data_IF_918127398996
#
_entry.id   IF_918127398996
#
_cell.length_a   1.000
_cell.length_b   1.000
_cell.length_c   1.000
_cell.angle_alpha   90.00
_cell.angle_beta   90.00
_cell.angle_gamma   90.00
#
_symmetry.space_group_name_H-M   'P 1'
#
loop_
_entity.id
_entity.type
_entity.pdbx_description
1 polymer ?
#
# COMPACT_ATOMS: atom_id res chain seq x y z
N UNK A 1 -8.79 0.56 -31.68
CA UNK A 1 -8.13 -0.42 -31.19
C UNK A 1 -6.43 -0.22 -31.33
N UNK A 2 -5.77 0.55 -30.41
CA UNK A 2 -4.36 0.39 -30.12
C UNK A 2 -3.59 -0.54 -30.20
N UNK A 3 -3.19 -1.17 -31.46
CA UNK A 3 -2.08 -2.38 -31.50
C UNK A 3 -1.31 -2.66 -29.95
N UNK A 4 -1.20 -3.40 -29.52
CA UNK A 4 -0.30 -3.78 -28.73
C UNK A 4 1.56 -4.14 -29.45
N UNK A 5 1.12 -4.51 -30.71
CA UNK A 5 1.98 -4.36 -31.91
C UNK A 5 3.72 -3.49 -31.61
N UNK A 6 3.57 -2.70 -31.15
CA UNK A 6 4.58 -1.67 -31.14
C UNK A 6 5.60 -1.48 -30.26
N UNK A 7 5.14 -2.27 -28.84
CA UNK A 7 5.58 -2.38 -27.42
C UNK A 7 7.00 -2.14 -28.00
N UNK A 8 8.20 -1.82 -27.72
CA UNK A 8 9.18 -1.81 -27.74
C UNK A 8 9.49 -2.33 -26.01
N UNK A 9 10.73 -3.37 -26.49
CA UNK A 9 11.53 -4.25 -25.89
C UNK A 9 12.53 -3.63 -24.72
N UNK A 10 12.62 -3.87 -23.62
CA UNK A 10 14.12 -3.63 -22.87
C UNK A 10 14.48 -4.89 -22.26
N UNK A 11 16.43 -4.90 -22.46
CA UNK A 11 16.52 -6.12 -21.83
C UNK A 11 17.06 -5.43 -20.35
N UNK A 12 17.53 -6.42 -19.07
CA UNK A 12 17.87 -6.19 -18.10
C UNK A 12 19.01 -5.36 -17.97
N UNK A 13 19.98 -5.89 -18.90
CA UNK A 13 21.20 -4.92 -19.13
C UNK A 13 21.20 -4.05 -18.92
N UNK A 14 20.13 -3.39 -20.18
CA UNK A 14 19.83 -1.72 -20.84
C UNK A 14 19.82 -0.94 -19.57
N UNK A 15 18.35 -1.31 -18.71
CA UNK A 15 17.91 -0.54 -17.59
C UNK A 15 19.27 -0.64 -16.70
N UNK A 16 20.24 -1.32 -16.17
CA UNK A 16 20.85 -1.30 -15.34
C UNK A 16 22.29 -0.07 -15.74
N UNK A 17 22.28 -0.32 -16.89
CA UNK A 17 23.44 1.03 -17.80
C UNK A 17 22.86 2.38 -17.59
N UNK A 18 21.13 2.30 -17.86
CA UNK A 18 20.28 3.60 -17.48
C UNK A 18 20.63 3.95 -16.02
N UNK A 19 20.44 2.95 -15.05
CA UNK A 19 19.97 3.54 -13.47
C UNK A 19 22.07 3.89 -13.11
N UNK A 20 22.81 3.36 -13.46
CA UNK A 20 24.13 3.92 -13.38
C UNK A 20 24.54 5.03 -13.57
N UNK A 21 23.87 5.86 -14.99
CA UNK A 21 24.15 6.90 -15.99
C UNK A 21 23.73 8.03 -14.84
N UNK A 22 22.21 7.64 -14.13
CA UNK A 22 22.26 8.93 -13.29
C UNK A 22 22.38 8.69 -11.41
N UNK A 23 23.13 8.13 -11.18
CA UNK A 23 24.36 8.22 -10.32
C UNK A 23 25.95 8.67 -10.89
N UNK A 24 26.43 8.94 -11.97
CA UNK A 24 27.89 9.06 -12.35
C UNK A 24 27.44 10.57 -12.96
N UNK A 25 26.44 10.57 -13.74
CA UNK A 25 25.74 11.86 -14.36
C UNK A 25 26.27 13.33 -14.20
N UNK A 26 27.38 13.46 -13.27
CA UNK A 26 27.88 14.89 -13.22
C UNK A 26 28.87 15.51 -14.04
N UNK A 27 29.53 14.88 -15.04
CA UNK A 27 30.70 14.88 -16.07
C UNK A 27 30.77 14.23 -17.11
N UNK A 28 30.97 15.04 -18.52
CA UNK A 28 31.84 15.07 -19.43
C UNK A 28 31.56 13.99 -20.56
N UNK A 29 31.08 14.13 -21.94
CA UNK A 29 31.36 13.82 -23.01
C UNK A 29 32.34 12.54 -23.40
N UNK A 30 32.05 11.64 -24.54
CA UNK A 30 32.81 10.87 -25.00
C UNK A 30 32.22 10.38 -25.99
N UNK A 31 32.35 10.68 -27.42
CA UNK A 31 31.66 9.97 -28.67
C UNK A 31 32.25 8.52 -28.62
N UNK A 32 31.62 7.20 -29.09
CA UNK A 32 31.32 6.28 -29.25
C UNK A 32 30.16 5.71 -30.26
N UNK A 33 30.79 4.94 -31.23
CA UNK A 33 29.94 4.55 -32.01
C UNK A 33 29.98 3.38 -32.44
N UNK A 34 28.22 2.79 -31.32
CA UNK A 34 28.50 1.24 -31.70
C UNK A 34 26.85 1.43 -31.94
N UNK A 35 25.82 0.76 -32.82
CA UNK A 35 24.50 0.44 -32.85
C UNK A 35 24.03 -0.17 -31.96
N UNK A 36 23.43 0.14 -31.00
CA UNK A 36 22.15 -0.61 -30.86
C UNK A 36 21.36 0.44 -29.85
N UNK A 37 20.28 0.80 -30.06
CA UNK A 37 19.11 1.39 -29.31
C UNK A 37 19.59 2.83 -28.87
N UNK A 38 19.36 4.13 -29.67
CA UNK A 38 20.25 5.28 -29.22
C UNK A 38 18.15 5.77 -28.51
N UNK A 39 18.51 5.92 -27.54
CA UNK A 39 17.38 6.64 -26.95
C UNK A 39 17.85 8.42 -26.76
N UNK A 40 17.11 9.44 -27.05
CA UNK A 40 17.66 10.50 -27.27
C UNK A 40 18.53 11.58 -25.70
N UNK A 41 19.12 11.61 -26.22
CA UNK A 41 20.34 12.52 -24.76
C UNK A 41 19.44 13.34 -24.38
N UNK A 42 19.26 13.43 -23.09
CA UNK A 42 18.83 14.56 -22.12
C UNK A 42 17.27 14.39 -20.71
N UNK A 43 16.82 13.70 -21.81
CA UNK A 43 15.77 13.09 -20.82
C UNK A 43 15.83 12.22 -19.05
N UNK A 44 15.30 12.19 -18.46
CA UNK A 44 15.38 11.08 -16.71
C UNK A 44 14.33 10.02 -17.73
N UNK A 45 14.31 9.28 -17.06
CA UNK A 45 13.59 7.82 -17.48
C UNK A 45 12.53 7.50 -15.94
N UNK A 46 11.80 7.18 -16.73
CA UNK A 46 10.72 7.16 -15.54
C UNK A 46 10.26 5.35 -15.55
N UNK A 47 10.31 4.58 -14.00
CA UNK A 47 10.26 3.13 -13.77
C UNK A 47 8.75 3.11 -13.59
N UNK A 48 8.15 2.39 -13.93
CA UNK A 48 6.92 1.95 -13.07
C UNK A 48 6.34 0.74 -13.19
N UNK A 49 6.17 0.12 -12.11
CA UNK A 49 6.22 -0.99 -11.41
C UNK A 49 4.15 -1.41 -11.73
N UNK A 50 3.99 -2.38 -12.56
CA UNK A 50 2.65 -2.42 -12.94
C UNK A 50 2.09 -3.80 -12.04
N UNK A 51 2.80 -4.53 -10.79
CA UNK A 51 2.51 -5.77 -9.90
C UNK A 51 2.09 -5.06 -9.32
N UNK A 52 0.88 -6.23 -8.50
CA UNK A 52 0.30 -5.48 -7.48
C UNK A 52 0.66 -4.88 -6.38
N UNK A 53 0.46 -4.07 -5.59
CA UNK A 53 0.34 -2.91 -4.99
C UNK A 53 1.68 -4.33 -3.62
N UNK A 54 1.13 -5.06 -2.83
CA UNK A 54 1.58 -6.43 -2.11
C UNK A 54 2.76 -6.82 -2.83
N UNK A 55 3.49 -6.92 -3.63
CA UNK A 55 4.24 -7.42 -4.96
C UNK A 55 5.18 -6.69 -4.52
N UNK A 56 5.12 -5.49 -4.94
CA UNK A 56 6.06 -3.87 -4.96
C UNK A 56 6.42 -4.13 -3.63
N UNK A 57 5.44 -3.96 -2.80
CA UNK A 57 5.67 -3.89 -1.27
C UNK A 57 6.75 -4.73 -0.54
N UNK A 58 6.90 -6.00 -1.49
CA UNK A 58 7.46 -7.09 -1.18
C UNK A 58 9.12 -7.15 -1.27
N UNK A 59 9.18 -6.40 -2.67
CA UNK A 59 10.39 -5.82 -3.33
C UNK A 59 9.71 -5.28 -4.27
N UNK A 60 11.09 -3.99 -4.79
CA UNK A 60 11.04 -3.23 -5.80
C UNK A 60 12.31 -3.02 -6.39
N UNK A 61 12.33 -2.48 -8.11
CA UNK A 61 13.35 -2.02 -8.28
C UNK A 61 13.52 -0.69 -8.04
N UNK A 62 14.86 -0.15 -7.62
CA UNK A 62 15.37 1.25 -7.10
C UNK A 62 14.95 2.44 -7.73
N UNK A 63 13.55 3.57 -7.58
CA UNK A 63 13.47 4.50 -7.98
C UNK A 63 12.17 4.20 -9.24
N UNK A 64 11.65 3.00 -8.77
CA UNK A 64 10.01 2.65 -9.77
C UNK A 64 9.15 3.22 -8.93
N UNK A 65 7.94 3.02 -9.72
CA UNK A 65 6.61 4.10 -8.99
C UNK A 65 5.51 2.81 -8.95
N UNK A 66 4.67 2.49 -8.03
CA UNK A 66 3.84 1.33 -8.68
C UNK A 66 2.59 1.98 -8.99
N UNK A 67 2.25 1.38 -10.13
CA UNK A 67 0.70 1.80 -10.44
C UNK A 67 -0.69 1.29 -9.99
N UNK A 68 -1.49 2.18 -9.80
CA UNK A 68 -2.42 1.48 -8.94
C UNK A 68 -3.42 1.10 -9.58
N UNK A 69 -3.59 -0.14 -10.55
CA UNK A 69 -4.22 -0.44 -11.83
C UNK A 69 -5.05 -1.96 -11.03
N UNK A 70 -5.56 -2.01 -10.07
CA UNK A 70 -6.09 -3.31 -9.07
C UNK A 70 -7.65 -3.94 -9.88
N UNK A 71 -7.82 -4.52 -9.23
CA UNK A 71 -9.01 -5.63 -9.42
C UNK A 71 -9.98 -4.51 -10.09
N UNK A 72 -10.38 -3.77 -9.13
CA UNK A 72 -11.15 -3.28 -8.91
C UNK A 72 -11.20 -1.66 -9.71
N UNK A 73 -10.27 -0.95 -10.09
CA UNK A 73 -9.94 0.10 -11.25
C UNK A 73 -10.19 -0.32 -12.49
N UNK A 74 -9.61 -1.98 -12.72
CA UNK A 74 -9.93 -2.44 -13.99
C UNK A 74 -11.45 -2.60 -14.46
N UNK A 75 -11.79 -3.23 -13.35
CA UNK A 75 -13.74 -3.49 -13.77
C UNK A 75 -14.44 -2.34 -13.58
N UNK A 76 -13.99 -1.20 -13.62
CA UNK A 76 -14.70 0.46 -13.45
C UNK A 76 -14.40 1.37 -14.67
N UNK A 77 -12.95 1.13 -14.96
CA UNK A 77 -12.71 1.42 -16.11
C UNK A 77 -13.18 1.32 -18.00
N UNK A 78 -14.30 0.13 -17.63
CA UNK A 78 -14.66 -0.76 -18.78
C UNK A 78 -14.04 -0.77 -20.05
N UNK A 79 -12.46 -0.95 -19.94
CA UNK A 79 -11.62 -0.90 -20.57
C UNK A 79 -11.03 -0.10 -21.01
N UNK A 80 -10.72 0.95 -20.32
CA UNK A 80 -10.04 2.32 -20.25
C UNK A 80 -9.46 2.98 -19.48
N UNK A 81 -8.23 3.04 -18.20
CA UNK A 81 -8.04 3.34 -17.29
C UNK A 81 -7.63 4.99 -17.44
N UNK A 82 -7.68 6.08 -16.95
CA UNK A 82 -7.04 7.42 -17.03
C UNK A 82 -5.69 7.62 -16.44
N UNK A 83 -4.99 8.21 -16.37
CA UNK A 83 -3.58 8.80 -15.69
C UNK A 83 -4.24 9.06 -14.14
N UNK A 84 -4.82 9.48 -13.69
CA UNK A 84 -5.56 10.16 -12.38
C UNK A 84 -5.57 8.59 -11.64
N UNK A 85 -6.24 7.69 -12.38
CA UNK A 85 -6.56 6.26 -12.17
C UNK A 85 -5.22 5.57 -11.45
N UNK A 86 -4.57 5.47 -12.81
CA UNK A 86 -3.49 4.49 -12.28
C UNK A 86 -2.07 4.76 -11.45
N UNK A 87 -2.00 6.67 -11.06
CA UNK A 87 -0.82 7.32 -10.46
C UNK A 87 -2.10 8.73 -9.73
N UNK A 88 -2.55 8.01 -8.97
CA UNK A 88 -3.32 9.09 -7.87
C UNK A 88 -2.93 10.42 -7.27
N UNK A 89 -1.64 9.99 -6.48
CA UNK A 89 -0.73 9.89 -5.61
C UNK A 89 0.57 11.22 -5.88
N UNK A 90 0.86 10.47 -7.32
CA UNK A 90 2.05 11.30 -8.26
C UNK A 90 1.95 12.54 -8.68
N UNK A 91 1.15 13.89 -8.51
CA UNK A 91 0.48 14.51 -9.25
C UNK A 91 2.15 14.82 -9.81
N UNK A 92 3.49 15.10 -9.21
CA UNK A 92 4.47 15.42 -9.98
C UNK A 92 4.68 14.89 -11.62
N UNK A 93 4.41 13.52 -11.05
CA UNK A 93 5.14 12.42 -12.31
C UNK A 93 4.04 12.39 -13.07
N UNK A 94 2.96 12.79 -13.22
CA UNK A 94 1.81 12.85 -13.90
C UNK A 94 2.36 14.39 -15.11
N UNK A 95 2.36 15.55 -14.29
CA UNK A 95 2.62 16.63 -14.98
C UNK A 95 4.02 16.59 -15.60
N UNK A 96 5.13 15.73 -15.06
CA UNK A 96 6.59 15.35 -15.71
C UNK A 96 5.90 14.57 -17.20
N UNK A 97 5.06 13.79 -17.09
CA UNK A 97 4.39 12.24 -18.22
C UNK A 97 4.10 13.72 -19.12
N UNK A 98 2.48 14.39 -18.78
CA UNK A 98 1.83 15.21 -19.60
C UNK A 98 2.84 16.07 -20.49
N UNK A 99 4.41 16.81 -19.47
CA UNK A 99 4.83 18.04 -20.09
C UNK A 99 6.22 17.47 -21.33
N UNK A 100 6.12 15.97 -21.35
CA UNK A 100 7.11 15.25 -22.27
C UNK A 100 8.41 15.05 -21.21
N UNK A 101 8.74 15.57 -20.05
CA UNK A 101 9.95 15.68 -19.14
C UNK A 101 10.89 13.98 -19.19
N UNK A 102 9.60 12.94 -19.86
CA UNK A 102 10.35 11.87 -19.58
C UNK A 102 10.98 11.69 -20.82
N UNK A 103 11.93 10.91 -21.14
CA UNK A 103 12.64 10.24 -22.52
C UNK A 103 12.06 8.74 -22.90
N UNK A 104 11.58 8.47 -21.72
CA UNK A 104 11.48 7.21 -21.75
C UNK A 104 10.63 6.29 -20.64
N UNK A 105 9.35 5.56 -20.94
CA UNK A 105 8.79 5.01 -19.28
C UNK A 105 8.97 3.63 -19.71
N UNK A 106 9.74 3.19 -18.92
CA UNK A 106 9.80 1.71 -18.46
C UNK A 106 8.86 0.98 -18.19
N UNK A 107 7.78 0.24 -18.15
CA UNK A 107 6.61 -0.52 -17.70
C UNK A 107 7.59 -2.04 -17.49
N UNK A 108 6.83 -2.65 -16.41
CA UNK A 108 7.45 -4.00 -15.85
C UNK A 108 6.42 -4.55 -15.23
N UNK A 109 5.88 -6.07 -14.77
CA UNK A 109 5.35 -6.77 -13.86
C UNK A 109 6.50 -7.94 -13.75
N UNK A 110 5.36 -8.71 -12.99
CA UNK A 110 6.25 -9.60 -12.42
C UNK A 110 7.49 -10.66 -13.20
N UNK A 111 6.72 -11.08 -14.43
CA UNK A 111 7.24 -12.19 -15.27
C UNK A 111 7.30 -12.57 -16.80
N UNK A 112 6.60 -11.30 -16.97
CA UNK A 112 6.59 -11.43 -18.40
C UNK A 112 7.55 -11.17 -19.53
N UNK A 113 7.83 -12.25 -20.05
CA UNK A 113 9.36 -12.10 -21.02
C UNK A 113 9.06 -11.29 -22.11
N UNK A 114 8.21 -11.58 -22.61
CA UNK A 114 7.81 -10.23 -24.50
C UNK A 114 7.15 -9.64 -24.41
N UNK A 115 6.88 -8.66 -25.19
CA UNK A 115 5.57 -7.82 -25.58
C UNK A 115 4.40 -8.52 -26.28
N UNK A 116 4.49 -9.76 -26.87
CA UNK A 116 3.89 -10.52 -27.26
C UNK A 116 3.19 -11.80 -26.38
N UNK A 117 3.57 -11.49 -25.19
CA UNK A 117 3.45 -12.67 -23.78
C UNK A 117 1.84 -11.61 -23.16
N UNK A 118 1.55 -10.67 -23.24
CA UNK A 118 0.73 -9.91 -22.72
C UNK A 118 -0.40 -9.78 -22.97
N UNK A 119 -1.53 -10.77 -21.93
CA UNK A 119 -2.79 -10.32 -22.72
C UNK A 119 -3.38 -8.51 -22.70
N UNK A 120 -4.57 -8.43 -23.39
CA UNK A 120 -5.02 -7.11 -23.78
C UNK A 120 -5.84 -6.79 -22.80
N UNK A 121 -5.92 -7.85 -21.65
CA UNK A 121 -6.40 -6.46 -20.23
C UNK A 121 -5.71 -6.94 -19.04
N UNK A 122 -4.20 -7.21 -19.20
CA UNK A 122 -3.71 -7.45 -18.30
C UNK A 122 -3.15 -5.92 -17.88
N UNK A 123 -2.44 -5.65 -16.50
CA UNK A 123 -2.05 -4.77 -16.03
C UNK A 123 -1.03 -3.68 -17.23
N UNK A 124 -0.23 -3.93 -17.65
CA UNK A 124 0.51 -3.73 -18.60
C UNK A 124 -0.19 -2.98 -19.71
N UNK A 125 -0.72 -4.14 -20.07
CA UNK A 125 -1.61 -3.02 -21.23
C UNK A 125 -1.86 -2.06 -21.24
N UNK A 126 -3.11 -2.19 -19.96
CA UNK A 126 -4.14 -1.09 -19.72
C UNK A 126 -3.45 0.19 -19.20
N UNK A 127 -2.17 0.28 -18.67
CA UNK A 127 -1.26 1.38 -18.41
C UNK A 127 -0.80 1.67 -19.77
N UNK A 128 -0.61 1.01 -20.70
CA UNK A 128 0.46 1.56 -21.95
C UNK A 128 -0.71 2.37 -22.88
N UNK A 129 -1.95 1.54 -23.01
CA UNK A 129 -2.54 2.20 -23.18
C UNK A 129 -3.00 4.15 -22.60
N UNK A 130 -2.97 3.69 -21.28
CA UNK A 130 -3.18 5.24 -20.85
C UNK A 130 -2.07 6.44 -21.01
N UNK A 131 -0.79 5.41 -21.43
CA UNK A 131 0.08 6.43 -21.58
C UNK A 131 0.44 6.82 -23.03
N UNK A 132 0.05 5.87 -24.13
CA UNK A 132 -0.29 6.31 -25.34
C UNK A 132 -0.94 7.64 -25.51
N UNK A 133 -2.02 7.87 -24.77
CA UNK A 133 -2.85 8.73 -25.21
C UNK A 133 -2.77 9.75 -24.04
N UNK A 134 -1.73 9.82 -23.38
CA UNK A 134 -1.69 11.43 -22.55
C UNK A 134 0.31 11.93 -22.76
N UNK A 135 0.87 10.76 -22.69
CA UNK A 135 2.36 11.05 -23.50
C UNK A 135 2.65 10.85 -24.49
N UNK A 136 2.49 11.35 -25.68
CA UNK A 136 2.78 11.15 -27.31
C UNK A 136 4.13 11.13 -27.47
N UNK A 137 4.88 12.24 -26.61
CA UNK A 137 6.57 12.37 -26.91
C UNK A 137 7.32 11.48 -26.46
N UNK A 138 6.80 10.86 -25.23
CA UNK A 138 7.93 9.79 -24.65
C UNK A 138 8.00 8.03 -24.69
N UNK A 139 9.05 7.57 -25.34
CA UNK A 139 9.73 6.12 -25.67
C UNK A 139 8.95 5.14 -24.66
N UNK A 140 7.58 4.39 -24.90
CA UNK A 140 7.63 3.46 -24.08
C UNK A 140 7.56 1.71 -23.94
N UNK A 141 8.26 1.44 -22.99
CA UNK A 141 9.33 0.02 -23.15
C UNK A 141 8.49 -1.28 -21.65
N UNK A 142 9.06 -2.17 -22.85
CA UNK A 142 8.64 -2.72 -21.68
C UNK A 142 9.86 -3.99 -20.90
N UNK A 143 9.98 -4.19 -19.82
CA UNK A 143 11.24 -4.83 -18.99
C UNK A 143 10.91 -6.05 -19.57
N UNK A 144 11.67 -6.83 -20.65
CA UNK A 144 11.68 -8.03 -20.49
C UNK A 144 12.05 -9.08 -19.22
N UNK A 145 11.29 -10.06 -19.25
CA UNK A 145 11.32 -11.02 -17.95
C UNK A 145 10.62 -10.15 -16.40
N UNK A 146 10.37 -8.87 -16.70
CA UNK A 146 9.83 -8.30 -15.48
C UNK A 146 10.85 -8.03 -14.17
N UNK A 147 10.32 -8.05 -13.03
CA UNK A 147 11.09 -7.65 -11.47
C UNK A 147 11.68 -9.10 -11.41
N UNK A 148 11.22 -10.30 -11.41
CA UNK A 148 11.69 -11.78 -11.33
C UNK A 148 13.07 -11.60 -12.01
N UNK A 149 13.61 -11.46 -12.77
CA UNK A 149 14.53 -11.83 -13.95
C UNK A 149 15.68 -10.29 -13.16
N UNK A 150 15.07 -9.27 -13.20
CA UNK A 150 15.91 -8.42 -13.36
C UNK A 150 16.31 -8.25 -11.61
N UNK A 151 15.40 -8.53 -10.63
CA UNK A 151 15.83 -8.62 -9.28
C UNK A 151 17.23 -9.88 -8.81
N UNK A 152 16.68 -11.54 -9.84
CA UNK A 152 17.85 -12.03 -9.96
C UNK A 152 19.10 -11.46 -10.45
N UNK A 153 19.24 -10.69 -11.73
CA UNK A 153 20.48 -10.68 -12.63
C UNK A 153 21.19 -9.52 -11.65
N UNK A 154 20.47 -8.66 -10.91
CA UNK A 154 21.22 -7.36 -10.07
C UNK A 154 20.31 -6.92 -8.97
N UNK A 155 20.39 -7.68 -8.10
CA UNK A 155 19.81 -8.09 -6.47
C UNK A 155 20.35 -6.31 -6.07
N UNK A 156 21.55 -5.71 -6.39
CA UNK A 156 21.83 -4.60 -5.67
C UNK A 156 20.98 -3.12 -6.02
N UNK A 157 20.30 -3.67 -7.20
CA UNK A 157 19.21 -2.33 -7.76
C UNK A 157 18.27 -2.43 -7.47
N UNK A 158 17.89 -3.78 -6.18
CA UNK A 158 16.13 -4.05 -5.64
C UNK A 158 16.21 -3.22 -4.49
N UNK A 159 15.15 -3.01 -3.74
CA UNK A 159 15.00 -3.14 -2.25
C UNK A 159 13.97 -4.62 -2.01
N UNK A 160 14.47 -4.60 -0.51
CA UNK A 160 13.72 -5.96 -0.54
C UNK A 160 13.45 -5.71 0.98
N UNK A 161 12.03 -6.05 1.24
CA UNK A 161 11.95 -5.94 2.95
C UNK A 161 12.35 -7.14 3.70
N UNK A 162 12.80 -6.81 4.45
CA UNK A 162 13.60 -8.44 5.36
C UNK A 162 13.41 -9.10 5.80
N UNK A 163 11.68 -8.95 6.39
CA UNK A 163 10.85 -10.18 6.57
C UNK A 163 10.62 -11.22 5.81
N UNK A 164 10.91 -10.94 4.52
CA UNK A 164 10.55 -12.00 3.70
C UNK A 164 11.73 -13.39 3.94
N UNK A 165 12.55 -12.93 3.99
CA UNK A 165 14.25 -13.89 4.07
C UNK A 165 14.05 -15.16 5.17
N UNK A 166 13.61 -16.17 5.25
CA UNK A 166 13.48 -17.03 6.03
C UNK A 166 14.09 -16.89 7.38
N UNK A 167 13.04 -17.74 8.10
CA UNK A 167 12.99 -17.59 9.10
C UNK A 167 14.50 -18.89 9.86
N UNK A 168 14.99 -18.30 10.79
CA UNK A 168 16.75 -19.00 10.90
C UNK A 168 16.03 -20.46 11.86
N UNK A 169 16.71 -21.48 11.76
CA UNK A 169 16.19 -22.29 12.87
C UNK A 169 16.47 -21.57 14.08
N UNK A 170 15.77 -22.40 15.02
CA UNK A 170 15.86 -21.38 16.48
C UNK A 170 17.57 -22.10 17.02
N UNK A 171 18.66 -21.63 17.13
CA UNK A 171 19.63 -21.53 18.20
C UNK A 171 19.53 -21.79 18.88
N UNK A 172 19.89 -22.79 19.78
CA UNK A 172 20.14 -23.75 20.82
C UNK A 172 20.53 -22.75 21.84
N UNK A 173 19.67 -22.45 22.83
CA UNK A 173 20.40 -21.38 23.92
C UNK A 173 21.34 -21.90 24.85
N UNK A 174 22.62 -20.93 24.03
CA UNK A 174 23.66 -20.80 24.76
C UNK A 174 23.75 -19.44 25.79
N UNK A 175 24.03 -20.37 27.03
CA UNK A 175 24.12 -19.02 27.72
C UNK A 175 24.23 -18.24 27.76
N UNK A 176 23.22 -16.55 27.79
CA UNK A 176 23.51 -15.17 28.06
C UNK A 176 22.36 -14.99 28.52
N UNK A 177 22.38 -15.15 30.14
CA UNK A 177 21.29 -14.17 30.87
C UNK A 177 20.18 -13.59 30.71
N UNK A 178 18.82 -13.64 30.40
CA UNK A 178 17.93 -12.89 30.12
C UNK A 178 17.48 -11.72 30.89
N UNK A 179 18.03 -10.61 31.11
CA UNK A 179 18.39 -9.46 31.55
C UNK A 179 16.49 -9.52 31.26
N UNK A 180 15.97 -9.85 32.82
CA UNK A 180 14.03 -10.07 32.45
C UNK A 180 13.82 -8.38 32.98
N UNK A 181 14.28 -7.39 31.77
CA UNK A 181 13.47 -6.22 31.75
C UNK A 181 11.64 -6.30 30.94
N UNK A 182 10.82 -7.17 31.61
CA UNK A 182 9.29 -6.70 31.74
C UNK A 182 9.36 -5.55 32.13
N UNK A 183 8.45 -4.64 31.11
CA UNK A 183 8.06 -3.51 31.67
C UNK A 183 6.98 -3.76 32.22
N UNK A 184 7.13 -4.35 33.97
CA UNK A 184 6.17 -4.22 34.49
C UNK A 184 4.85 -3.37 34.87
N UNK A 185 5.13 -1.75 34.09
CA UNK A 185 4.45 -1.01 33.85
C UNK A 185 3.16 -0.87 33.32
N UNK A 186 3.83 -1.66 31.95
CA UNK A 186 2.53 -1.76 30.83
C UNK A 186 1.58 -3.32 30.77
N UNK A 187 1.70 -4.30 31.70
CA UNK A 187 1.02 -5.43 31.45
C UNK A 187 0.54 -6.02 30.26
N UNK A 188 2.17 -5.91 28.90
CA UNK A 188 1.68 -6.74 27.68
C UNK A 188 1.97 -8.37 27.84
N UNK A 189 1.31 -9.32 27.10
CA UNK A 189 1.42 -10.48 26.98
C UNK A 189 2.81 -11.05 26.29
N UNK A 190 3.74 -11.59 26.64
CA UNK A 190 4.68 -11.71 25.46
C UNK A 190 4.64 -11.95 24.73
N UNK A 191 3.89 -11.49 23.78
CA UNK A 191 3.90 -12.34 21.86
C UNK A 191 4.45 -11.59 21.33
N UNK A 192 5.89 -10.87 21.57
CA UNK A 192 5.76 -10.48 21.19
C UNK A 192 7.31 -11.30 19.75
N UNK A 193 7.72 -10.67 18.34
CA UNK A 193 8.46 -10.99 17.91
C UNK A 193 9.61 -10.29 17.70
N UNK A 194 10.52 -9.76 18.94
CA UNK A 194 11.78 -9.39 18.59
C UNK A 194 11.39 -7.44 18.57
N UNK A 195 10.27 -7.28 18.03
CA UNK A 195 9.62 -5.78 17.81
C UNK A 195 8.86 -5.28 16.75
N UNK A 196 8.98 -4.15 16.49
CA UNK A 196 7.43 -3.55 15.55
C UNK A 196 7.76 -4.37 14.52
N UNK A 197 6.64 -4.28 13.75
CA UNK A 197 7.24 -5.16 12.35
C UNK A 197 6.83 -4.01 11.53
N UNK A 198 7.71 -3.91 10.48
CA UNK A 198 7.30 -2.58 9.02
C UNK A 198 6.18 -3.08 8.16
N UNK A 199 5.03 -2.21 7.56
CA UNK A 199 4.20 -3.13 7.39
C UNK A 199 4.53 -2.10 5.59
N UNK A 200 5.19 -0.75 5.97
CA UNK A 200 5.85 0.11 4.49
C UNK A 200 6.98 0.81 5.44
N UNK A 201 7.29 1.80 4.75
CA UNK A 201 8.42 1.88 4.73
C UNK A 201 8.29 3.20 5.75
N UNK A 202 7.12 3.90 6.14
CA UNK A 202 6.72 4.91 6.79
C UNK A 202 5.92 4.32 8.05
N UNK A 203 5.26 2.97 7.96
CA UNK A 203 4.26 2.41 8.91
C UNK A 203 5.02 1.47 9.73
N UNK A 204 4.68 1.49 10.97
CA UNK A 204 4.94 0.40 11.53
C UNK A 204 4.12 -0.15 12.65
N UNK A 205 3.76 -1.51 12.88
CA UNK A 205 2.85 -2.49 13.72
C UNK A 205 3.64 -2.26 15.13
N UNK A 206 2.93 -2.33 16.18
CA UNK A 206 3.50 -2.86 17.31
C UNK A 206 2.20 -2.96 18.40
N UNK A 207 3.11 -3.38 19.91
CA UNK A 207 2.13 -3.58 21.11
C UNK A 207 2.89 -2.13 22.01
N UNK A 208 2.64 -2.03 22.87
CA UNK A 208 2.97 -1.10 24.02
C UNK A 208 4.15 -1.07 24.35
N UNK A 209 4.61 -2.39 24.85
CA UNK A 209 5.89 -2.86 24.66
C UNK A 209 6.89 -2.18 24.15
N UNK A 210 6.68 -2.23 22.37
CA UNK A 210 7.17 -1.50 21.95
C UNK A 210 7.51 -0.21 22.09
N UNK A 211 6.27 0.51 22.30
CA UNK A 211 6.23 2.16 21.90
C UNK A 211 6.70 2.49 23.19
N UNK A 212 7.20 1.51 24.48
CA UNK A 212 8.33 1.66 25.36
C UNK A 212 9.62 1.81 25.41
N UNK A 213 10.07 1.46 24.22
CA UNK A 213 11.46 0.98 24.23
C UNK A 213 12.06 1.94 23.04
N UNK A 214 12.34 2.81 23.84
CA UNK A 214 13.08 4.53 23.21
C UNK A 214 14.18 3.91 22.14
N UNK A 215 14.88 2.90 22.62
CA UNK A 215 16.14 2.78 21.72
C UNK A 215 15.85 2.05 20.51
N UNK A 216 14.78 1.33 20.68
CA UNK A 216 13.99 0.40 19.71
C UNK A 216 13.60 1.38 18.84
N UNK A 217 12.70 2.70 18.85
CA UNK A 217 12.35 3.49 18.42
C UNK A 217 13.07 4.76 17.64
N UNK A 218 13.96 4.87 18.35
CA UNK A 218 15.43 5.54 17.72
C UNK A 218 16.15 4.74 16.41
N UNK A 219 16.37 3.50 16.94
CA UNK A 219 17.07 2.69 15.93
C UNK A 219 15.99 2.39 14.43
N UNK A 220 14.82 2.36 14.56
CA UNK A 220 14.08 2.10 13.26
C UNK A 220 13.75 3.68 12.57
N UNK A 221 13.69 4.83 13.31
CA UNK A 221 13.75 5.89 13.00
C UNK A 221 12.37 6.54 13.12
N UNK A 222 11.95 6.11 13.89
CA UNK A 222 9.93 6.53 14.32
C UNK A 222 10.11 8.26 14.55
N UNK A 223 9.38 8.89 14.19
CA UNK A 223 9.58 10.31 14.43
C UNK A 223 7.73 10.43 15.26
N UNK A 224 6.40 9.04 15.03
CA UNK A 224 5.80 9.83 15.66
C UNK A 224 4.75 7.78 15.89
N UNK A 225 4.05 8.65 16.67
CA UNK A 225 3.26 7.30 17.48
C UNK A 225 1.71 7.49 17.34
N UNK A 226 1.05 6.17 16.87
CA UNK A 226 -0.56 6.50 17.10
C UNK A 226 -1.07 5.59 18.03
N UNK A 227 -1.22 5.47 19.07
CA UNK A 227 -1.73 5.01 20.26
C UNK A 227 -3.16 4.77 20.50
N UNK A 228 -3.24 3.52 19.42
CA UNK A 228 -4.91 3.31 19.76
C UNK A 228 -5.61 2.19 20.56
N UNK A 229 -5.41 2.96 22.02
CA UNK A 229 -5.77 2.08 23.00
C UNK A 229 -6.45 3.75 23.80
N UNK A 230 -7.13 3.34 24.95
CA UNK A 230 -7.37 4.10 26.46
C UNK A 230 -6.38 4.09 27.41
N UNK A 231 -5.76 3.15 27.61
CA UNK A 231 -5.01 2.39 28.63
C UNK A 231 -3.65 2.48 28.54
N UNK A 232 -3.24 2.56 27.26
CA UNK A 232 -1.49 2.82 27.12
C UNK A 232 -1.22 4.00 27.82
N UNK A 233 -0.36 4.19 28.11
CA UNK A 233 0.61 5.61 28.47
C UNK A 233 1.59 6.37 27.40
N UNK A 234 1.77 7.31 26.98
CA UNK A 234 2.96 8.00 25.92
C UNK A 234 3.94 7.81 26.64
N UNK A 235 5.20 6.93 26.92
CA UNK A 235 6.26 6.80 27.48
C UNK A 235 7.19 8.25 27.14
N UNK A 236 7.23 8.76 26.20
CA UNK A 236 7.96 9.81 25.65
C UNK A 236 7.61 11.03 25.23
N UNK A 237 6.82 11.71 25.76
CA UNK A 237 6.28 12.97 25.21
C UNK A 237 6.84 13.79 25.35
N UNK A 238 7.10 14.69 23.86
CA UNK A 238 7.97 15.92 23.57
C UNK A 238 9.55 14.97 22.50
N UNK A 239 9.61 14.27 22.82
CA UNK A 239 10.78 13.17 22.10
C UNK A 239 10.10 12.61 20.62
N UNK A 240 8.71 12.02 20.68
CA UNK A 240 8.17 12.26 19.39
C UNK A 240 6.84 13.11 18.97
N UNK A 241 5.76 12.92 17.98
CA UNK A 241 4.50 13.01 17.99
C UNK A 241 3.88 12.27 18.38
N UNK A 242 2.89 12.35 18.82
CA UNK A 242 1.72 11.51 19.50
C UNK A 242 0.45 11.95 19.09
N UNK A 243 -0.23 10.95 18.44
CA UNK A 243 -1.66 11.00 18.73
C UNK A 243 -2.58 9.83 19.71
N UNK A 244 -3.18 10.32 20.31
CA UNK A 244 -3.86 9.20 20.91
C UNK A 244 -5.28 8.90 20.66
N UNK A 245 -5.79 7.48 20.25
CA UNK A 245 -7.07 6.94 19.57
C UNK A 245 -7.78 5.95 20.58
N UNK A 246 -8.75 6.39 21.60
CA UNK A 246 -9.21 6.42 23.27
C UNK A 246 -9.97 5.10 22.72
N UNK A 247 -9.79 4.30 22.07
CA UNK A 247 -10.75 2.90 21.44
C UNK A 247 -10.30 1.56 22.48
N UNK A 248 -11.13 0.92 23.30
CA UNK A 248 -11.22 -0.47 23.81
C UNK A 248 -11.31 -1.41 22.78
N UNK A 249 -10.82 -2.48 23.20
CA UNK A 249 -10.73 -3.74 22.21
C UNK A 249 -12.10 -4.84 22.69
N UNK A 250 -13.25 -4.10 22.12
CA UNK A 250 -14.18 -5.25 22.55
C UNK A 250 -15.28 -5.06 21.48
N UNK A 251 -16.27 -5.79 21.52
CA UNK A 251 -17.28 -5.98 20.50
C UNK A 251 -18.56 -3.86 20.01
N UNK A 252 -18.08 -3.75 21.46
CA UNK A 252 -19.23 -2.58 21.53
C UNK A 252 -18.45 -0.78 20.88
N UNK A 253 -17.10 -1.27 20.56
CA UNK A 253 -16.23 0.06 20.61
C UNK A 253 -16.46 -0.24 19.03
N UNK A 254 -16.96 1.36 18.69
CA UNK A 254 -16.63 1.91 17.18
C UNK A 254 -15.27 2.37 17.26
N UNK A 255 -14.13 1.72 16.17
CA UNK A 255 -13.27 2.13 15.75
C UNK A 255 -13.21 2.52 14.70
N UNK A 256 -14.41 2.63 13.50
CA UNK A 256 -14.62 3.15 12.08
C UNK A 256 -14.63 4.45 12.00
N UNK A 257 -15.10 5.09 13.12
CA UNK A 257 -15.39 6.56 13.19
C UNK A 257 -14.15 7.49 13.30
N UNK A 258 -13.10 6.23 13.40
CA UNK A 258 -11.44 7.03 13.83
C UNK A 258 -10.56 6.72 12.21
N UNK A 259 -11.19 6.11 11.62
CA UNK A 259 -10.31 5.75 10.64
C UNK A 259 -9.62 6.58 9.37
N UNK A 260 -10.75 7.59 9.42
CA UNK A 260 -10.35 8.70 8.44
C UNK A 260 -9.13 9.68 9.32
N UNK A 261 -9.28 9.84 10.43
CA UNK A 261 -8.57 10.61 11.58
C UNK A 261 -6.85 9.46 11.58
N UNK A 262 -7.21 8.53 11.41
CA UNK A 262 -5.96 7.88 11.71
C UNK A 262 -5.33 7.98 10.57
N UNK A 263 -5.91 7.92 9.31
CA UNK A 263 -5.02 8.11 7.92
C UNK A 263 -4.63 8.63 7.70
N UNK A 264 -5.43 10.30 8.05
CA UNK A 264 -4.58 11.62 8.15
C UNK A 264 -3.65 11.57 8.73
N UNK A 265 -3.69 11.37 9.87
CA UNK A 265 -2.82 11.44 10.85
C UNK A 265 -0.77 10.72 10.38
N UNK A 266 -1.48 9.26 9.31
CA UNK A 266 -0.03 8.51 9.04
C UNK A 266 -0.21 9.26 7.88
N UNK A 267 -0.46 9.60 7.26
CA UNK A 267 -0.26 10.80 5.72
C UNK A 267 0.76 11.95 5.96
N UNK A 268 0.28 12.76 6.94
CA UNK A 268 0.72 13.78 7.57
C UNK A 268 2.29 13.62 8.21
N UNK A 269 2.54 12.18 8.63
CA UNK A 269 3.93 12.10 8.83
C UNK A 269 4.94 11.62 7.73
N UNK A 270 4.16 10.94 7.21
CA UNK A 270 4.64 10.49 5.45
C UNK A 270 5.22 11.67 4.95
N UNK A 271 4.38 12.59 4.66
CA UNK A 271 4.54 13.52 4.55
C UNK A 271 5.44 14.30 4.42
N UNK A 272 5.82 14.76 5.74
CA UNK A 272 7.04 15.05 6.67
C UNK A 272 8.46 13.96 6.74
N UNK A 273 8.08 13.03 5.77
CA UNK A 273 9.39 12.11 5.37
C UNK A 273 9.84 11.40 6.91
N UNK A 274 8.68 11.64 7.48
CA UNK A 274 8.83 10.80 9.24
C UNK A 274 8.28 9.45 8.91
N UNK A 275 8.60 8.80 10.11
CA UNK A 275 7.80 6.96 10.40
C UNK A 275 6.71 6.91 11.49
N UNK A 276 6.10 6.38 11.40
CA UNK A 276 4.79 6.46 12.39
C UNK A 276 4.75 4.77 13.01
N UNK A 277 4.98 4.48 14.35
CA UNK A 277 4.31 3.70 14.87
C UNK A 277 2.74 3.30 15.39
N UNK A 278 2.24 2.65 14.68
CA UNK A 278 0.88 2.17 15.15
C UNK A 278 0.70 0.93 16.58
N UNK A 279 0.53 1.13 17.61
CA UNK A 279 0.43 0.27 18.54
C UNK A 279 -0.76 0.81 19.62
N UNK A 280 -1.19 -0.94 19.91
CA UNK A 280 -1.87 -0.70 20.96
C UNK A 280 -1.57 -1.46 22.14
N UNK A 281 -2.44 -2.21 23.03
CA UNK A 281 -1.88 -2.54 24.01
C UNK A 281 -0.93 -4.12 23.58
N UNK A 282 -1.40 -4.76 23.64
CA UNK A 282 -1.05 -6.20 22.82
C UNK A 282 -0.42 -5.90 20.79
N UNK A 283 -0.65 -5.28 20.44
CA UNK A 283 -0.81 -5.25 18.90
C UNK A 283 -1.08 -6.34 18.02
N UNK A 284 -2.07 -6.81 18.37
CA UNK A 284 -3.13 -7.93 17.67
C UNK A 284 -4.71 -7.27 17.03
N UNK A 285 -5.22 -6.69 17.85
CA UNK A 285 -6.69 -6.33 17.16
C UNK A 285 -6.68 -4.65 17.03
N UNK A 286 -6.68 -4.24 17.51
CA UNK A 286 -6.92 -2.62 17.51
C UNK A 286 -5.74 -2.06 16.66
N UNK A 287 -4.59 -1.66 16.86
CA UNK A 287 -3.80 -1.47 16.12
C UNK A 287 -3.56 -2.06 14.56
N UNK A 288 -4.07 -3.14 14.78
CA UNK A 288 -3.92 -3.85 13.19
C UNK A 288 -5.12 -3.76 12.21
N UNK A 289 -6.07 -3.39 13.08
CA UNK A 289 -7.33 -2.88 12.16
C UNK A 289 -7.15 -1.39 11.97
N UNK A 290 -6.35 -0.52 12.32
CA UNK A 290 -6.04 0.95 11.63
C UNK A 290 -5.07 0.39 10.75
N UNK A 291 -4.48 -0.64 10.80
CA UNK A 291 -3.27 -0.63 9.85
C UNK A 291 -3.89 -1.23 8.72
N UNK A 292 -5.05 -1.99 8.94
CA UNK A 292 -5.70 -2.54 7.43
C UNK A 292 -6.27 -1.51 6.40
N UNK A 293 -7.31 -0.73 7.66
CA UNK A 293 -8.15 0.61 7.03
C UNK A 293 -7.41 1.57 6.44
N UNK A 294 -5.57 1.57 6.95
CA UNK A 294 -5.03 2.67 5.86
C UNK A 294 -4.60 1.70 4.33
N UNK A 295 -4.39 0.96 4.42
CA UNK A 295 -3.97 -0.28 3.42
C UNK A 295 -5.09 -0.09 2.07
N UNK A 296 -6.05 -0.53 2.60
CA UNK A 296 -7.21 -0.77 1.99
C UNK A 296 -7.91 0.85 0.87
N UNK A 297 -7.88 2.04 2.06
CA UNK A 297 -7.74 3.34 1.58
C UNK A 297 -7.05 3.41 0.49
N UNK A 298 -5.55 3.74 1.40
CA UNK A 298 -4.53 4.11 0.60
C UNK A 298 -3.47 3.44 -0.62
N UNK A 299 -3.67 2.78 0.01
CA UNK A 299 -3.54 1.13 -0.91
C UNK A 299 -4.16 0.63 -2.59
N UNK A 300 -5.36 1.18 -2.01
CA UNK A 300 -6.90 0.47 -3.08
C UNK A 300 -6.57 -1.31 -2.94
N UNK A 301 -6.14 -1.66 -1.49
CA UNK A 301 -6.25 -3.03 -1.69
C UNK A 301 -7.79 -3.68 -1.05
N UNK A 302 -7.84 -5.48 -1.59
CA UNK A 302 -9.26 -5.61 -0.65
C UNK A 302 -8.82 -5.98 1.08
N UNK A 303 -9.57 -5.88 1.48
CA UNK A 303 -9.41 -6.36 3.18
C UNK A 303 -8.68 -7.95 2.97
N UNK A 304 -9.42 -8.62 2.33
CA UNK A 304 -8.55 -10.28 2.51
C UNK A 304 -7.25 -9.67 2.01
N UNK A 305 -6.55 -9.10 0.97
CA UNK A 305 -5.20 -8.48 0.73
C UNK A 305 -4.56 -8.02 1.26
N UNK A 306 -4.81 -6.95 2.05
CA UNK A 306 -4.52 -6.40 3.05
C UNK A 306 -4.21 -6.81 4.50
N UNK A 307 -4.99 -8.22 4.70
CA UNK A 307 -5.13 -9.09 6.09
C UNK A 307 -3.72 -9.79 5.83
N UNK A 308 -3.74 -10.70 5.02
CA UNK A 308 -3.09 -11.79 4.49
C UNK A 308 -1.16 -10.51 4.37
N UNK A 309 -1.16 -9.58 3.49
CA UNK A 309 -0.28 -8.62 3.89
C UNK A 309 0.19 -8.64 5.56
N UNK A 310 -0.15 -8.05 6.08
CA UNK A 310 0.06 -7.94 7.67
C UNK A 310 -0.11 -9.16 8.39
N UNK A 311 -0.90 -9.96 8.05
CA UNK A 311 -0.49 -11.30 8.49
C UNK A 311 0.80 -12.01 8.40
N UNK A 312 1.59 -11.94 7.27
CA UNK A 312 2.95 -12.18 6.79
C UNK A 312 4.09 -11.70 7.45
N UNK A 313 3.67 -10.90 8.28
CA UNK A 313 4.58 -9.92 8.76
C UNK A 313 4.77 -9.78 10.33
N UNK A 314 3.21 -9.83 10.51
CA UNK A 314 2.77 -10.01 12.00
C UNK A 314 1.93 -11.28 12.35
N UNK A 315 2.27 -12.42 12.48
CA UNK A 315 1.43 -13.46 12.35
C UNK A 315 0.06 -13.72 13.44
N UNK A 316 0.50 -12.85 14.41
CA UNK A 316 -0.45 -12.95 15.84
C UNK A 316 -1.51 -11.90 15.20
N UNK A 317 -1.55 -10.63 14.51
CA UNK A 317 -3.03 -10.26 13.96
C UNK A 317 -4.29 -11.16 14.53
N UNK A 318 -5.03 -10.31 14.94
CA UNK A 318 -6.24 -10.90 14.85
C UNK A 318 -7.62 -10.03 15.16
N UNK A 319 -7.77 -9.10 14.48
CA UNK A 319 -9.25 -8.15 15.04
C UNK A 319 -10.34 -8.60 15.18
N UNK A 320 -10.61 -8.18 16.65
CA UNK A 320 -11.84 -8.53 16.86
C UNK A 320 -13.02 -8.68 16.34
N UNK A 321 -13.73 -9.75 16.12
CA UNK A 321 -14.93 -9.95 15.36
C UNK A 321 -15.68 -8.58 14.95
N UNK A 322 -16.14 -7.52 15.43
CA UNK A 322 -16.86 -6.39 15.50
C UNK A 322 -15.97 -5.55 14.36
N UNK A 323 -14.78 -5.30 14.80
CA UNK A 323 -13.60 -4.58 14.30
C UNK A 323 -13.60 -5.22 12.74
N UNK A 324 -13.60 -5.98 12.64
CA UNK A 324 -13.75 -7.38 11.32
C UNK A 324 -14.82 -6.54 10.29
N UNK A 325 -16.40 -6.72 11.30
CA UNK A 325 -17.01 -6.18 10.35
C UNK A 325 -17.07 -4.73 9.89
N UNK A 326 -16.76 -3.86 10.74
CA UNK A 326 -16.48 -2.71 10.43
C UNK A 326 -15.34 -2.11 9.32
N UNK A 327 -14.23 -3.00 8.92
CA UNK A 327 -13.28 -3.55 8.29
C UNK A 327 -13.91 -3.60 6.71
N UNK A 328 -14.89 -4.51 6.90
CA UNK A 328 -16.09 -4.88 5.73
C UNK A 328 -16.59 -3.73 5.09
N UNK A 329 -17.45 -3.05 6.04
CA UNK A 329 -17.88 -2.03 5.92
C UNK A 329 -17.36 -0.98 5.54
N UNK A 330 -16.29 -0.50 5.85
CA UNK A 330 -14.76 0.54 4.93
C UNK A 330 -14.68 0.31 3.81
N UNK A 331 -14.27 -1.15 4.06
CA UNK A 331 -13.87 -1.87 2.52
C UNK A 331 -15.12 -1.13 1.28
N UNK A 332 -16.73 -1.14 1.63
CA UNK A 332 -17.60 -1.13 0.48
C UNK A 332 -17.28 0.55 0.48
N UNK A 333 -17.12 1.22 1.13
CA UNK A 333 -17.51 2.50 1.10
C UNK A 333 -16.12 3.22 0.36
N UNK A 334 -14.85 2.72 1.19
CA UNK A 334 -13.59 3.58 0.33
C UNK A 334 -13.30 2.86 -1.18
N UNK A 335 -13.60 1.45 -1.48
CA UNK A 335 -13.43 1.37 -2.67
C UNK A 335 -14.83 1.27 -3.55
N UNK A 336 -15.69 1.54 -3.06
CA UNK A 336 -16.85 2.14 -3.94
C UNK A 336 -16.38 3.28 -4.70
N UNK A 337 -16.08 4.62 -3.96
CA UNK A 337 -16.46 6.15 -4.24
C UNK A 337 -15.31 6.90 -5.27
N UNK A 338 -15.11 5.82 -5.98
CA UNK A 338 -14.14 6.20 -7.56
C UNK A 338 -14.84 6.97 -8.54
N UNK A 339 -16.55 6.19 -8.69
CA UNK A 339 -17.45 6.83 -9.75
C UNK A 339 -18.32 8.22 -9.33
N UNK A 340 -18.32 8.39 -8.31
CA UNK A 340 -19.38 9.64 -8.02
C UNK A 340 -18.99 11.06 -7.84
N UNK A 341 -17.31 11.54 -8.20
CA UNK A 341 -17.48 12.45 -8.33
C UNK A 341 -17.00 13.02 -10.00
N UNK A 342 -16.95 12.27 -10.82
CA UNK A 342 -16.90 12.01 -12.45
C UNK A 342 -17.98 12.61 -13.00
N UNK A 343 -19.13 12.17 -12.64
CA UNK A 343 -20.58 12.11 -13.17
C UNK A 343 -21.07 13.06 -12.88
N UNK A 344 -20.52 14.45 -12.17
CA UNK A 344 -21.32 15.55 -11.59
C UNK A 344 -20.40 16.54 -12.46
N UNK A 345 -20.31 16.47 -13.51
CA UNK A 345 -19.39 17.69 -14.66
C UNK A 345 -20.85 17.88 -15.72
N UNK A 346 -21.52 19.17 -15.33
CA UNK A 346 -22.62 19.40 -16.55
C UNK A 346 -21.71 20.12 -17.28
N UNK A 347 -21.69 19.70 -18.72
CA UNK A 347 -21.22 20.24 -20.10
C UNK A 347 -22.31 21.89 -20.23
N UNK A 348 -21.55 23.02 -20.19
CA UNK A 348 -22.44 23.72 -20.65
C UNK A 348 -21.59 25.42 -21.24
N UNK A 349 -21.84 25.81 -22.14
CA UNK A 349 -20.49 27.11 -22.60
C UNK A 349 -21.43 28.27 -21.88
N UNK A 350 -20.21 29.10 -21.19
CA UNK A 350 -20.12 30.69 -21.04
C UNK A 350 -21.56 31.69 -20.80
N UNK A 351 -20.95 32.50 -19.86
CA UNK A 351 -21.00 33.78 -19.67
C UNK A 351 -21.19 34.34 -18.34
N UNK A 352 -19.98 35.30 -17.81
CA UNK A 352 -20.26 36.38 -17.11
C UNK A 352 -20.51 36.41 -15.32
N UNK A 353 -19.34 36.70 -15.02
CA UNK A 353 -18.76 37.69 -13.41
C UNK A 353 -19.31 37.94 -12.65
N UNK A 354 -18.84 37.25 -11.22
CA UNK A 354 -18.96 37.77 -10.13
C UNK A 354 -18.22 37.26 -8.91
N UNK A 355 -17.40 37.78 -8.34
CA UNK A 355 -17.31 37.28 -7.05
C UNK A 355 -16.90 36.60 -5.71
N UNK A 356 -15.93 36.34 -5.66
CA UNK A 356 -15.24 35.52 -4.11
C UNK A 356 -15.06 34.17 -4.05
N UNK A 357 -13.95 33.58 -3.53
CA UNK A 357 -13.48 32.55 -3.34
C UNK A 357 -13.98 31.74 -2.10
N UNK A 358 -14.95 30.43 -1.49
CA UNK A 358 -14.74 30.18 -0.31
C UNK A 358 -14.05 28.73 -0.63
N UNK A 359 -13.49 28.31 0.49
CA UNK A 359 -12.63 27.28 0.67
C UNK A 359 -13.26 26.21 0.66
N UNK A 360 -12.61 24.88 0.08
CA UNK A 360 -13.53 23.77 0.39
C UNK A 360 -13.32 23.13 1.46
N UNK A 361 -13.97 22.79 2.53
CA UNK A 361 -13.75 22.32 3.62
C UNK A 361 -14.44 20.30 3.49
N UNK A 362 -13.15 19.47 3.97
CA UNK A 362 -13.20 17.98 3.65
C UNK A 362 -14.64 17.37 3.87
N UNK A 363 -15.32 16.99 2.86
CA UNK A 363 -16.11 15.85 2.04
C UNK A 363 -16.19 14.74 2.82
N UNK A 364 -15.88 14.38 4.00
CA UNK A 364 -16.29 13.19 4.03
C UNK A 364 -16.77 12.84 5.60
N UNK A 365 -18.01 12.99 6.19
CA UNK A 365 -18.69 12.93 7.49
C UNK A 365 -19.99 12.52 6.96
N UNK A 366 -20.14 10.89 7.07
CA UNK A 366 -21.35 10.32 7.01
C UNK A 366 -21.81 9.37 8.04
N UNK A 367 -21.82 9.80 9.26
CA UNK A 367 -22.46 8.63 10.31
C UNK A 367 -23.49 8.76 10.31
N UNK A 368 -23.60 6.91 10.41
CA UNK A 368 -25.58 6.13 9.91
C UNK A 368 -25.56 5.46 11.71
N UNK A 369 -26.45 5.77 12.22
CA UNK A 369 -26.61 4.87 13.63
C UNK A 369 -27.39 3.15 13.08
N UNK A 370 -26.42 2.37 13.66
CA UNK A 370 -26.55 1.09 13.25
C UNK A 370 -27.95 0.88 14.58
N UNK A 371 -28.93 0.31 13.70
CA UNK A 371 -29.92 0.32 14.63
C UNK A 371 -29.89 -1.45 14.97
N UNK A 372 -29.57 -2.28 15.59
CA UNK A 372 -29.62 -3.63 15.42
C UNK A 372 -31.19 -3.71 16.04
N UNK A 373 -32.02 -3.71 15.70
CA UNK A 373 -33.80 -4.48 16.76
C UNK A 373 -33.55 -5.89 17.08
N UNK A 374 -33.19 -6.03 17.98
CA UNK A 374 -33.54 -7.02 18.95
C UNK A 374 -35.20 -7.19 18.84
N UNK A 375 -35.51 -8.27 18.22
CA UNK A 375 -37.23 -8.46 18.95
C UNK A 375 -36.75 -9.75 19.43
N UNK A 376 -37.65 -9.71 20.84
CA UNK A 376 -37.84 -10.30 21.88
C UNK A 376 -39.05 -11.33 21.49
N UNK A 377 -39.58 -12.29 21.30
CA UNK A 377 -40.61 -12.98 21.83
C UNK A 377 -40.78 -14.60 21.27
N UNK A 378 -40.97 -14.93 22.44
CA UNK A 378 -41.12 -16.49 21.82
C UNK A 378 -42.22 -17.30 21.79
N UNK A 379 -42.21 -18.27 20.29
CA UNK A 379 -43.55 -19.28 20.38
C UNK A 379 -42.64 -20.08 19.05
N UNK A 380 -43.32 -21.40 19.72
CA UNK A 380 -42.97 -23.05 19.73
C UNK A 380 -43.39 -23.35 18.07
N UNK A 381 -43.04 -24.23 17.67
CA UNK A 381 -43.53 -25.64 16.76
C UNK A 381 -42.64 -25.97 16.06
N UNK A 382 -43.00 -27.29 15.07
CA UNK A 382 -41.96 -28.31 15.08
C UNK A 382 -41.60 -29.11 14.16
N UNK A 383 -40.28 -29.27 14.02
CA UNK A 383 -39.62 -30.88 13.27
C UNK A 383 -40.39 -31.14 11.75
N UNK A 384 -39.05 -31.26 10.95
CA UNK A 384 -39.08 -32.35 10.13
C UNK A 384 -38.17 -32.80 9.77
N UNK A 385 -37.44 -34.16 10.07
CA UNK A 385 -36.44 -34.74 9.57
C UNK A 385 -36.50 -35.27 8.50
N UNK A 386 -35.54 -35.35 7.73
CA UNK A 386 -34.23 -36.72 7.54
C UNK A 386 -33.39 -36.73 6.08
N UNK A 387 -32.54 -37.33 6.11
CA UNK A 387 -31.50 -38.06 7.20
C UNK A 387 -30.25 -38.18 6.18
N UNK A 388 -29.00 -38.52 6.61
CA UNK A 388 -27.57 -39.43 6.77
C UNK A 388 -27.63 -39.51 5.16
N UNK A 389 -25.79 -39.43 4.92
CA UNK A 389 -25.11 -40.25 4.47
C UNK A 389 -23.32 -40.42 4.82
N UNK A 390 -23.04 -41.63 5.29
CA UNK A 390 -21.81 -41.77 5.88
C UNK A 390 -20.32 -41.84 5.49
N UNK A 391 -19.45 -41.51 6.07
CA UNK A 391 -18.05 -41.57 5.65
C UNK A 391 -17.67 -42.73 5.69
N UNK A 392 -16.26 -43.48 5.33
CA UNK A 392 -15.41 -43.23 6.20
C UNK A 392 -13.87 -43.13 5.50
N UNK A 393 -13.01 -42.79 6.61
CA UNK A 393 -11.04 -43.29 6.71
C UNK A 393 -10.36 -43.50 5.73
N UNK A 394 -9.44 -43.12 5.90
CA UNK A 394 -8.37 -43.35 6.34
C UNK A 394 -7.53 -42.36 7.08
#
# INVERSE_FOLDING_TARGET
>A
MVTMEELREMDCSVLKRLMNRDENGGGAGGSGSHGTLGLPSGGKCLLLDCRPFLAHSAGYILGSVNVRCNTIVRRRAKGSVSLEQILPAEEEVRARLRSGLYSAVIVYDERSPRAESLREDSTVSLVVQALRRNAERTDICLLKGGYERFSSEYPEFCSKTKALAAIPPPVPPSATEPLDLGCSSCGTPLHDQGGPVEILPFLYLGSAYHAARRDMLDALGITALLNVSSDCPNHFEGHYQYKCIPVEDNHKADISSWFMEAIEYIDAVKDCRGRVLVHCQAGISRSATICLAYLMMKKRVRLEEAFEFVKQRRSIISPNFSFMGQLLQFESQVLATSCAAEAASPSGPLRERGKTPATPTSQFVFSFPVSVGVHSAPSSLPYLHSPITTSPSC
#
